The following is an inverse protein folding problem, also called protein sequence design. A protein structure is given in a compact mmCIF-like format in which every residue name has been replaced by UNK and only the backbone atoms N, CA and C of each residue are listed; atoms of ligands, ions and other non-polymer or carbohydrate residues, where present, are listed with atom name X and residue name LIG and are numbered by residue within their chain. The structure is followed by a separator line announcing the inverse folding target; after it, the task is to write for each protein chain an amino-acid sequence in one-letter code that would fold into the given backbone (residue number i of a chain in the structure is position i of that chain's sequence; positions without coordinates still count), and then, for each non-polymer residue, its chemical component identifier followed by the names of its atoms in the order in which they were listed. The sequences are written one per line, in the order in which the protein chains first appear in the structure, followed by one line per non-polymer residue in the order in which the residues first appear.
data_IF_227694228400
#
_entry.id   IF_227694228400
#
_cell.length_a   1.000
_cell.length_b   1.000
_cell.length_c   1.000
_cell.angle_alpha   90.00
_cell.angle_beta   90.00
_cell.angle_gamma   90.00
#
_symmetry.space_group_name_H-M   'P 1'
#
loop_
_entity.id
_entity.type
_entity.pdbx_description
1 polymer ?
#
# COMPACT_ATOMS: atom_id res chain seq x y z
N UNK A 1 8.12 33.37 8.15
CA UNK A 1 8.72 32.03 7.59
C UNK A 1 7.53 30.83 7.83
N UNK A 2 6.95 30.22 7.24
CA UNK A 2 5.84 29.42 7.68
C UNK A 2 7.23 28.12 8.50
N UNK A 3 6.68 28.11 9.47
CA UNK A 3 7.22 26.61 10.57
C UNK A 3 7.49 25.51 9.69
N UNK A 4 6.77 25.34 8.73
CA UNK A 4 6.89 24.20 7.68
C UNK A 4 8.05 24.20 6.90
N UNK A 5 8.85 25.04 6.49
CA UNK A 5 10.01 25.78 5.51
C UNK A 5 11.05 24.58 6.85
N UNK A 6 11.17 25.84 8.13
CA UNK A 6 12.18 25.40 8.77
C UNK A 6 11.88 24.01 9.40
N UNK A 7 11.11 23.12 9.33
CA UNK A 7 10.96 21.97 9.65
C UNK A 7 11.49 20.94 8.22
N UNK A 8 11.37 21.17 7.04
CA UNK A 8 11.85 20.83 5.59
C UNK A 8 13.09 20.18 5.79
N UNK A 9 13.99 21.27 6.67
CA UNK A 9 15.60 20.99 6.66
C UNK A 9 16.31 20.70 7.62
N UNK A 10 15.45 20.20 8.75
CA UNK A 10 15.73 19.04 9.48
C UNK A 10 16.38 17.98 9.21
N UNK A 11 17.55 17.36 10.18
CA UNK A 11 18.05 16.35 9.60
C UNK A 11 17.79 15.43 10.40
N UNK A 12 17.13 14.34 9.49
CA UNK A 12 16.14 13.14 9.55
C UNK A 12 14.53 13.19 8.72
N UNK A 13 14.06 14.92 8.81
CA UNK A 13 13.14 15.17 8.17
C UNK A 13 13.09 15.00 6.71
N UNK A 14 14.06 15.89 6.16
CA UNK A 14 14.29 15.67 5.11
C UNK A 14 14.31 14.90 4.30
N UNK A 15 14.41 13.71 4.55
CA UNK A 15 14.51 12.26 3.64
C UNK A 15 12.98 11.84 3.88
N UNK A 16 12.31 11.85 5.18
CA UNK A 16 11.16 11.60 5.20
C UNK A 16 10.00 12.66 4.04
N UNK A 17 10.63 14.10 4.00
CA UNK A 17 10.25 14.84 3.10
C UNK A 17 10.36 14.50 1.60
N UNK A 18 11.35 13.80 1.39
CA UNK A 18 11.48 13.85 -0.11
C UNK A 18 10.95 12.75 -0.57
N UNK A 19 10.35 11.49 0.30
CA UNK A 19 9.58 10.28 -0.06
C UNK A 19 8.12 11.01 -0.33
N UNK A 20 7.28 12.10 0.35
CA UNK A 20 6.03 13.15 0.11
C UNK A 20 5.72 12.61 -1.09
N UNK A 21 6.65 12.85 -2.45
CA UNK A 21 6.45 13.19 -4.19
C UNK A 21 5.30 12.05 -4.57
N UNK A 22 6.24 10.52 -3.98
CA UNK A 22 6.02 9.89 -4.51
C UNK A 22 4.66 8.89 -3.65
N UNK A 23 4.43 9.52 -2.54
CA UNK A 23 3.44 8.70 -1.49
C UNK A 23 2.09 10.31 -1.52
N UNK A 24 2.73 10.97 -0.88
CA UNK A 24 1.13 11.83 -0.95
C UNK A 24 0.89 12.54 -2.25
N UNK A 25 1.83 13.13 -3.02
CA UNK A 25 1.78 13.91 -3.62
C UNK A 25 0.88 13.15 -5.01
N UNK A 26 1.65 11.72 -5.39
CA UNK A 26 1.09 11.17 -6.12
C UNK A 26 -0.51 10.47 -6.02
N UNK A 27 -0.88 10.34 -4.70
CA UNK A 27 -2.54 10.05 -4.59
C UNK A 27 -3.63 11.20 -4.56
N UNK A 28 -3.21 12.70 -3.96
CA UNK A 28 -3.38 13.82 -4.54
C UNK A 28 -3.71 13.88 -5.84
N UNK A 29 -2.52 14.31 -6.72
CA UNK A 29 -2.64 14.11 -8.60
C UNK A 29 -3.64 12.88 -8.61
N UNK A 30 -3.75 11.42 -8.31
CA UNK A 30 -5.21 10.66 -9.11
C UNK A 30 -6.27 11.18 -8.33
N UNK A 31 -6.62 11.51 -6.92
CA UNK A 31 -7.66 12.22 -6.24
C UNK A 31 -8.17 13.12 -7.04
N UNK A 32 -7.56 14.25 -7.51
CA UNK A 32 -7.82 15.54 -8.58
C UNK A 32 -8.35 14.95 -9.99
N UNK A 33 -7.75 14.05 -10.50
CA UNK A 33 -8.55 13.69 -12.17
C UNK A 33 -9.51 12.27 -11.61
N UNK A 34 -9.18 11.23 -10.84
CA UNK A 34 -10.12 10.18 -10.84
C UNK A 34 -11.38 10.39 -10.01
N UNK A 35 -11.23 11.97 -8.70
CA UNK A 35 -12.54 11.89 -8.13
C UNK A 35 -13.14 13.37 -7.86
N UNK A 36 -12.52 14.23 -9.06
CA UNK A 36 -12.90 15.53 -9.51
C UNK A 36 -12.85 16.45 -8.56
N UNK A 37 -11.69 16.24 -7.84
CA UNK A 37 -11.45 16.97 -6.65
C UNK A 37 -10.57 18.45 -7.24
N UNK A 38 -10.28 18.77 -8.70
CA UNK A 38 -10.02 19.57 -9.48
C UNK A 38 -10.92 20.71 -8.98
N UNK A 39 -12.01 21.10 -8.93
CA UNK A 39 -12.99 21.90 -8.64
C UNK A 39 -14.01 21.56 -7.45
N UNK A 40 -14.79 22.34 -6.78
CA UNK A 40 -15.41 21.93 -5.41
C UNK A 40 -17.14 22.06 -6.16
N UNK A 41 -17.39 20.57 -6.50
CA UNK A 41 -18.72 20.07 -6.71
C UNK A 41 -19.74 20.34 -5.49
N UNK A 42 -19.66 20.08 -4.36
CA UNK A 42 -20.73 20.36 -3.30
C UNK A 42 -20.40 21.75 -2.86
N UNK A 43 -21.75 22.49 -2.54
CA UNK A 43 -22.00 23.67 -1.70
C UNK A 43 -21.45 23.39 -0.43
N UNK A 44 -20.79 23.81 0.85
CA UNK A 44 -20.71 24.20 2.05
C UNK A 44 -19.50 23.33 2.45
N UNK A 45 -18.46 23.86 3.44
CA UNK A 45 -17.63 23.34 4.12
C UNK A 45 -17.78 21.74 4.78
N UNK A 46 -18.97 21.46 5.08
CA UNK A 46 -18.97 20.51 5.86
C UNK A 46 -19.15 18.82 4.66
N UNK A 47 -19.92 19.56 3.58
CA UNK A 47 -20.30 18.43 2.79
C UNK A 47 -19.17 17.76 1.95
N UNK A 48 -18.00 18.91 1.28
CA UNK A 48 -16.82 18.96 1.04
C UNK A 48 -15.47 18.45 1.40
N UNK A 49 -16.05 18.32 3.27
CA UNK A 49 -14.75 17.58 4.08
C UNK A 49 -15.85 16.35 3.54
N UNK A 50 -16.69 15.74 3.75
CA UNK A 50 -16.90 14.32 3.63
C UNK A 50 -16.68 14.08 2.42
N UNK A 51 -16.80 14.41 1.22
CA UNK A 51 -16.62 14.07 0.05
C UNK A 51 -15.13 13.75 0.45
N UNK A 52 -14.18 14.53 0.46
CA UNK A 52 -12.78 14.33 0.75
C UNK A 52 -12.33 12.91 1.85
N UNK A 53 -13.27 13.12 2.84
CA UNK A 53 -12.98 11.87 3.80
C UNK A 53 -13.33 10.82 3.71
N UNK A 54 -14.26 10.62 3.01
CA UNK A 54 -15.16 9.41 2.39
C UNK A 54 -14.15 8.58 0.96
N UNK A 55 -13.51 9.90 0.44
CA UNK A 55 -12.92 9.27 -1.05
C UNK A 55 -11.71 8.83 -0.71
N UNK A 56 -10.52 9.84 0.71
CA UNK A 56 -9.33 8.86 1.17
C UNK A 56 -9.44 7.81 1.56
N UNK A 57 -10.90 7.66 2.47
CA UNK A 57 -10.89 6.52 3.19
C UNK A 57 -11.39 5.18 2.36
N UNK A 58 -11.69 5.10 1.13
CA UNK A 58 -12.20 4.11 -0.09
C UNK A 58 -10.22 3.91 -0.78
N UNK A 59 -9.85 4.80 -0.67
CA UNK A 59 -8.32 4.68 -1.59
C UNK A 59 -7.52 3.96 -0.65
N UNK A 60 -7.27 3.88 1.07
CA UNK A 60 -6.89 3.39 1.70
C UNK A 60 -7.29 2.24 2.27
N UNK A 61 -8.48 1.68 2.20
CA UNK A 61 -8.86 0.53 2.14
C UNK A 61 -8.43 -0.66 1.11
N UNK A 62 -8.41 0.35 0.04
CA UNK A 62 -8.12 -0.74 -1.75
C UNK A 62 -6.47 -1.05 -1.48
N UNK A 63 -6.18 0.26 -0.98
CA UNK A 63 -4.32 -0.01 -0.14
C UNK A 63 -4.13 -1.23 0.07
N UNK A 64 -5.27 -1.58 1.55
CA UNK A 64 -4.88 -2.42 2.48
C UNK A 64 -5.03 -3.98 1.93
N UNK A 65 -6.32 -3.64 1.32
CA UNK A 65 -6.67 -5.03 0.57
C UNK A 65 -5.52 -5.58 -0.47
N UNK A 66 -5.21 -4.60 -1.12
CA UNK A 66 -3.97 -5.28 -2.33
C UNK A 66 -2.99 -5.59 -1.25
N UNK A 67 -2.77 -5.04 0.02
CA UNK A 67 -1.08 -5.45 0.59
C UNK A 67 -1.32 -6.76 1.55
N UNK A 68 -2.64 -7.16 1.71
CA UNK A 68 -2.74 -8.25 2.41
C UNK A 68 -3.48 -9.48 1.09
N UNK A 69 -3.91 -8.92 0.10
CA UNK A 69 -3.80 -9.94 -1.06
C UNK A 69 -2.24 -10.46 -1.64
N UNK A 70 -1.27 -9.44 -1.50
CA UNK A 70 0.31 -9.50 -1.87
C UNK A 70 0.55 -10.40 -0.76
N UNK A 71 0.54 -10.07 0.50
CA UNK A 71 0.81 -11.07 1.67
C UNK A 71 0.36 -12.46 1.63
N UNK A 72 -0.89 -12.65 1.44
CA UNK A 72 -1.63 -13.56 1.16
C UNK A 72 -0.73 -15.33 -0.23
N UNK A 73 -0.21 -14.23 -1.35
CA UNK A 73 0.14 -14.85 -2.76
C UNK A 73 1.47 -15.12 -1.95
N UNK A 74 2.41 -14.05 -1.50
CA UNK A 74 3.24 -14.66 -0.54
C UNK A 74 3.82 -15.53 0.20
N UNK A 75 2.80 -15.76 1.26
CA UNK A 75 2.53 -16.89 2.17
C UNK A 75 2.31 -17.99 0.91
N UNK A 76 1.25 -18.32 0.50
CA UNK A 76 0.99 -19.15 0.02
C UNK A 76 2.19 -19.83 -1.23
N UNK A 77 3.18 -19.21 -2.05
CA UNK A 77 4.37 -19.23 -2.64
C UNK A 77 5.14 -19.94 -1.24
N UNK A 78 5.05 -19.90 0.01
CA UNK A 78 6.24 -19.97 0.68
C UNK A 78 5.70 -21.67 0.66
N UNK A 79 4.53 -21.79 1.22
CA UNK A 79 3.64 -22.89 1.78
C UNK A 79 3.77 -23.68 0.46
N UNK A 80 3.68 -23.49 -0.77
CA UNK A 80 3.93 -24.48 -2.25
C UNK A 80 5.39 -25.15 -2.02
N UNK A 81 6.55 -23.87 -1.98
CA UNK A 81 7.76 -24.13 -2.06
C UNK A 81 8.04 -25.71 -0.43
N UNK A 82 7.90 -25.01 0.89
CA UNK A 82 7.47 -26.06 1.61
C UNK A 82 7.14 -27.44 1.59
N UNK A 83 5.94 -27.56 1.09
CA UNK A 83 5.29 -29.10 1.13
C UNK A 83 6.11 -29.44 -0.31
N UNK A 84 6.18 -28.85 -1.72
CA UNK A 84 7.32 -29.68 -2.63
C UNK A 84 8.90 -29.79 -1.91
N UNK A 85 9.11 -29.65 -1.35
CA UNK A 85 10.45 -29.66 -0.38
C UNK A 85 10.44 -31.18 0.36
N UNK A 86 8.80 -31.14 0.75
CA UNK A 86 8.69 -32.23 1.98
C UNK A 86 8.11 -33.54 0.51
N UNK A 87 7.33 -33.33 -0.16
CA UNK A 87 6.99 -33.99 -0.81
C UNK A 87 8.05 -34.75 -1.62
N UNK A 88 9.15 -34.13 -2.25
CA UNK A 88 10.29 -34.51 -2.70
C UNK A 88 11.24 -35.56 -1.80
N UNK A 89 11.33 -35.47 -0.63
CA UNK A 89 11.59 -36.19 0.71
C UNK A 89 11.11 -37.67 0.98
N UNK A 90 9.44 -37.34 0.93
CA UNK A 90 8.68 -39.01 0.91
C UNK A 90 9.28 -39.43 -0.35
N UNK A 91 9.64 -38.71 -1.06
CA UNK A 91 9.57 -39.72 -2.42
C UNK A 91 11.50 -40.70 -2.84
N UNK A 92 12.25 -39.98 -2.34
CA UNK A 92 13.22 -40.01 -2.28
C UNK A 92 13.42 -41.82 -1.00
N UNK A 93 12.69 -41.37 -0.06
CA UNK A 93 12.54 -42.70 1.32
C UNK A 93 12.11 -43.36 0.91
N UNK A 94 11.12 -43.48 0.31
CA UNK A 94 9.98 -44.86 -0.24
C UNK A 94 10.74 -45.84 -1.61
N UNK A 95 11.40 -44.86 -2.23
CA UNK A 95 12.65 -45.46 -3.52
C UNK A 95 14.10 -45.85 -2.51
N UNK A 96 14.36 -45.65 -1.33
CA UNK A 96 15.32 -46.21 -0.95
C UNK A 96 14.96 -47.30 -0.27
N UNK A 97 13.71 -47.56 0.63
CA UNK A 97 13.35 -48.80 1.15
C UNK A 97 12.68 -49.70 0.21
N UNK A 98 12.42 -49.45 -1.60
CA UNK A 98 12.14 -50.72 -2.08
C UNK A 98 13.32 -51.43 -3.15
N UNK A 99 14.74 -50.72 -2.91
CA UNK A 99 15.75 -51.62 -2.84
C UNK A 99 16.01 -53.23 -1.82
#
# INVERSE_FOLDING_TARGET
MERCEDIRHTIGVKELYDQRKETIERIFGTAKENHGFRYTQMKGKARMELKVGLTFTCMNLKKLAEMLHKRALKKHCFCILFKNMCDNRTSYRKAALEC
#
